data_IF_868086452139
#
_entry.id   IF_868086452139
#
_cell.length_a   1.000
_cell.length_b   1.000
_cell.length_c   1.000
_cell.angle_alpha   90.00
_cell.angle_beta   90.00
_cell.angle_gamma   90.00
#
_symmetry.space_group_name_H-M   'P 1'
#
loop_
_entity.id
_entity.type
_entity.pdbx_description
1 polymer ?
#
# COMPACT_ATOMS: atom_id res chain seq x y z
N UNK A 1 -47.27 -12.35 53.55
CA UNK A 1 -45.95 -12.69 52.88
C UNK A 1 -47.11 -12.13 51.16
N UNK A 2 -46.89 -11.12 50.73
CA UNK A 2 -47.66 -10.73 49.17
C UNK A 2 -46.45 -9.22 48.55
N UNK A 3 -45.55 -8.91 49.31
CA UNK A 3 -44.85 -7.96 49.07
C UNK A 3 -43.77 -7.78 48.85
N UNK A 4 -43.14 -8.71 48.40
CA UNK A 4 -41.81 -9.63 47.96
C UNK A 4 -41.68 -9.49 46.36
N UNK A 5 -43.07 -10.21 46.31
CA UNK A 5 -42.80 -10.73 44.32
C UNK A 5 -42.52 -9.62 43.57
N UNK A 6 -43.20 -8.16 44.15
CA UNK A 6 -43.32 -6.85 43.40
C UNK A 6 -41.89 -6.61 42.70
N UNK A 7 -41.38 -6.66 44.57
CA UNK A 7 -39.69 -6.18 44.13
C UNK A 7 -38.91 -6.79 43.17
N UNK A 8 -39.14 -8.14 43.54
CA UNK A 8 -37.84 -8.71 42.25
C UNK A 8 -38.29 -8.53 40.70
N UNK A 9 -39.09 -8.25 40.29
CA UNK A 9 -40.44 -8.30 39.06
C UNK A 9 -39.94 -6.75 38.34
N UNK A 10 -39.70 -5.89 39.33
CA UNK A 10 -39.37 -4.76 39.39
C UNK A 10 -37.50 -4.26 39.25
N UNK A 11 -36.42 -5.18 39.61
CA UNK A 11 -35.60 -4.97 39.99
C UNK A 11 -35.27 -5.99 38.85
N UNK A 12 -35.52 -7.39 38.37
CA UNK A 12 -35.49 -7.87 37.16
C UNK A 12 -35.50 -6.73 35.83
N UNK A 13 -36.83 -5.99 35.81
CA UNK A 13 -36.73 -5.41 34.54
C UNK A 13 -35.99 -4.64 34.49
N UNK A 14 -35.42 -3.89 35.63
CA UNK A 14 -34.49 -2.81 35.54
C UNK A 14 -32.79 -3.34 35.27
N UNK A 15 -32.61 -4.30 35.49
CA UNK A 15 -31.33 -4.89 35.32
C UNK A 15 -31.48 -5.32 33.86
N UNK A 16 -32.47 -6.37 33.12
CA UNK A 16 -32.59 -6.48 31.45
C UNK A 16 -32.38 -5.14 30.74
N UNK A 17 -33.25 -3.83 31.09
CA UNK A 17 -32.74 -2.71 30.39
C UNK A 17 -31.51 -2.41 30.50
N UNK A 18 -30.86 -2.58 31.65
CA UNK A 18 -29.12 -2.43 31.97
C UNK A 18 -28.75 -2.86 31.37
N UNK A 19 -28.51 -4.00 31.03
CA UNK A 19 -28.02 -5.13 29.90
C UNK A 19 -27.91 -5.24 28.08
N UNK A 20 -29.42 -4.73 28.11
CA UNK A 20 -29.77 -4.07 26.68
C UNK A 20 -28.92 -3.13 26.37
N UNK A 21 -28.64 -1.97 27.08
CA UNK A 21 -28.16 -0.62 27.16
C UNK A 21 -26.72 -1.16 26.64
N UNK A 22 -26.43 -2.11 27.58
CA UNK A 22 -24.66 -2.48 27.57
C UNK A 22 -24.52 -2.77 26.10
N UNK A 23 -25.29 -3.85 25.76
CA UNK A 23 -24.97 -4.78 24.64
C UNK A 23 -25.09 -3.81 23.78
N UNK A 24 -26.44 -2.63 23.29
CA UNK A 24 -26.00 -1.68 22.27
C UNK A 24 -24.93 -1.04 22.24
N UNK A 25 -24.64 -0.47 23.23
CA UNK A 25 -23.51 0.52 23.23
C UNK A 25 -21.69 -0.01 22.91
N UNK A 26 -22.21 -1.91 23.16
CA UNK A 26 -21.21 -2.44 22.95
C UNK A 26 -21.08 -3.03 21.66
N UNK A 27 -22.22 -2.76 20.54
CA UNK A 27 -22.35 -2.97 19.25
C UNK A 27 -21.78 -2.28 18.12
N UNK A 28 -22.34 -0.84 19.25
CA UNK A 28 -21.71 0.56 17.79
C UNK A 28 -20.37 0.36 17.81
N UNK A 29 -19.11 -0.37 18.39
CA UNK A 29 -18.37 -0.20 17.95
C UNK A 29 -17.25 -1.22 17.09
N UNK A 30 -18.15 -1.98 16.44
CA UNK A 30 -17.59 -3.24 15.80
C UNK A 30 -17.24 -2.51 14.33
N UNK A 31 -17.39 -1.47 13.56
CA UNK A 31 -17.09 -1.62 11.98
C UNK A 31 -16.43 -0.09 11.73
N UNK A 32 -16.42 0.60 12.39
CA UNK A 32 -15.67 2.08 12.14
C UNK A 32 -14.29 2.28 12.29
N UNK A 33 -13.32 1.43 12.98
CA UNK A 33 -11.65 1.76 13.05
C UNK A 33 -11.50 0.67 11.94
N UNK A 34 -12.55 0.46 10.83
CA UNK A 34 -11.68 -1.08 9.35
C UNK A 34 -11.33 -0.19 8.48
N UNK A 35 -11.78 0.73 8.40
CA UNK A 35 -11.81 1.63 7.26
C UNK A 35 -10.21 2.75 6.84
N UNK A 36 -10.13 2.79 8.68
CA UNK A 36 -8.97 3.63 8.64
C UNK A 36 -7.75 2.81 8.65
N UNK A 37 -7.70 1.59 9.57
CA UNK A 37 -6.36 0.94 9.38
C UNK A 37 -6.04 0.36 8.49
N UNK A 38 -7.19 -0.20 7.39
CA UNK A 38 -7.09 -0.27 5.79
C UNK A 38 -6.31 0.56 4.79
N UNK A 39 -6.45 1.79 4.87
CA UNK A 39 -6.11 2.71 4.67
C UNK A 39 -4.51 3.54 5.24
N UNK A 40 -4.14 2.97 6.38
CA UNK A 40 -3.05 2.99 6.75
C UNK A 40 -2.44 2.01 6.54
N UNK A 41 -3.02 0.33 6.20
CA UNK A 41 -1.98 -0.60 5.63
C UNK A 41 -1.65 -0.72 4.21
N UNK A 42 -2.41 -0.08 3.11
CA UNK A 42 -2.47 0.77 2.32
C UNK A 42 -1.07 1.46 2.23
N UNK A 43 -1.04 2.52 2.45
CA UNK A 43 -0.29 3.46 2.47
C UNK A 43 0.90 3.24 3.06
N UNK A 44 1.01 2.27 3.95
CA UNK A 44 2.73 1.31 4.64
C UNK A 44 3.09 0.50 3.71
N UNK A 45 1.81 0.05 2.65
CA UNK A 45 2.74 -0.79 1.73
C UNK A 45 3.07 -0.03 0.42
N UNK A 46 2.47 0.78 -0.17
CA UNK A 46 2.91 1.99 -0.71
C UNK A 46 4.29 2.46 -0.42
N UNK A 47 4.85 2.87 0.54
CA UNK A 47 6.05 3.40 1.51
C UNK A 47 7.15 1.91 0.76
N UNK A 48 6.45 1.33 1.73
CA UNK A 48 7.91 -0.05 1.15
C UNK A 48 7.73 -0.44 -0.26
N UNK A 49 7.09 -0.16 -1.11
CA UNK A 49 7.25 -0.44 -2.12
C UNK A 49 8.08 0.19 -3.05
N UNK A 50 7.25 2.02 -2.90
CA UNK A 50 8.84 3.28 -2.99
C UNK A 50 10.03 3.12 -2.36
N UNK A 51 10.47 2.35 -1.05
CA UNK A 51 12.14 2.47 -1.23
C UNK A 51 12.64 1.32 -1.93
N UNK A 52 11.51 0.25 -2.22
CA UNK A 52 12.44 -0.80 -2.72
C UNK A 52 12.32 -0.63 -4.20
N UNK A 53 11.20 0.62 -5.13
CA UNK A 53 11.61 1.31 -6.35
C UNK A 53 12.79 2.09 -6.76
N UNK A 54 12.89 2.96 -5.47
CA UNK A 54 14.40 4.11 -5.21
C UNK A 54 15.79 2.84 -4.90
N UNK A 55 15.80 1.76 -4.31
CA UNK A 55 17.40 1.39 -4.65
C UNK A 55 17.66 0.93 -5.61
N UNK A 56 16.47 -0.13 -6.13
CA UNK A 56 16.47 -0.38 -7.91
C UNK A 56 16.91 0.57 -8.85
N UNK A 57 16.35 2.11 -8.49
CA UNK A 57 16.77 3.07 -9.19
C UNK A 57 18.34 3.61 -8.97
N UNK A 58 18.65 3.40 -8.42
CA UNK A 58 20.01 3.72 -7.39
C UNK A 58 21.16 2.78 -7.79
N UNK A 59 20.81 1.38 -8.00
CA UNK A 59 21.59 1.06 -8.49
C UNK A 59 22.18 0.58 -9.88
N UNK A 60 21.35 0.84 -10.78
CA UNK A 60 21.45 1.04 -12.37
C UNK A 60 22.74 1.83 -12.85
N UNK A 61 22.70 2.94 -12.18
CA UNK A 61 24.09 3.46 -13.03
C UNK A 61 25.47 2.77 -12.86
N UNK A 62 25.51 1.52 -11.87
CA UNK A 62 26.58 0.84 -11.73
C UNK A 62 26.30 -0.45 -12.28
N UNK A 63 25.09 -1.03 -13.05
CA UNK A 63 24.80 -1.21 -14.12
C UNK A 63 25.42 -1.16 -15.16
N UNK A 64 24.97 0.47 -15.74
CA UNK A 64 25.41 0.73 -17.04
C UNK A 64 26.58 1.07 -17.56
N UNK A 65 27.64 1.27 -16.39
CA UNK A 65 28.98 1.33 -16.21
C UNK A 65 29.88 -0.08 -16.63
N UNK A 66 28.95 -1.37 -15.95
CA UNK A 66 29.58 -2.44 -15.76
C UNK A 66 29.61 -2.78 -17.89
N UNK A 67 28.01 -2.88 -18.31
CA UNK A 67 27.58 -3.21 -19.44
C UNK A 67 28.20 -2.42 -20.26
N UNK A 68 27.99 -1.14 -20.48
CA UNK A 68 29.02 0.06 -21.22
C UNK A 68 30.52 -1.07 -21.62
N UNK A 69 31.28 -0.98 -20.57
CA UNK A 69 32.25 -1.90 -20.39
C UNK A 69 32.57 -3.01 -22.07
N UNK A 70 31.25 -4.09 -21.86
CA UNK A 70 31.32 -5.00 -22.40
C UNK A 70 30.61 -4.93 -23.94
N UNK A 71 30.20 -3.42 -23.61
CA UNK A 71 29.31 -3.37 -25.06
C UNK A 71 29.44 -2.77 -26.28
N UNK A 72 30.87 -1.72 -26.48
CA UNK A 72 30.59 -0.81 -26.90
C UNK A 72 30.25 -0.38 -28.54
N UNK A 73 30.00 -1.83 -29.19
CA UNK A 73 28.63 -1.84 -30.41
C UNK A 73 27.25 -1.71 -30.16
N UNK A 74 26.97 -1.65 -28.82
CA UNK A 74 25.09 -1.88 -28.68
C UNK A 74 24.74 -0.33 -28.33
N UNK A 75 25.34 0.96 -28.59
CA UNK A 75 25.49 2.37 -28.29
C UNK A 75 23.78 2.64 -28.41
N UNK A 76 22.67 1.85 -29.79
CA UNK A 76 21.42 2.43 -29.66
C UNK A 76 20.73 1.42 -28.23
N UNK A 77 20.56 0.37 -27.95
CA UNK A 77 20.20 -0.10 -26.46
C UNK A 77 20.75 0.54 -25.28
N UNK A 78 22.10 1.14 -25.29
CA UNK A 78 22.14 2.08 -23.94
C UNK A 78 21.54 3.29 -24.12
N UNK A 79 20.97 3.74 -25.54
CA UNK A 79 20.33 4.87 -25.08
C UNK A 79 19.05 4.82 -25.31
N UNK A 80 17.99 3.43 -25.40
CA UNK A 80 17.16 3.00 -25.39
C UNK A 80 16.77 2.92 -23.53
N UNK A 81 17.79 2.32 -23.13
CA UNK A 81 17.65 1.97 -21.54
C UNK A 81 17.77 3.13 -20.82
N UNK A 82 19.08 3.87 -21.14
CA UNK A 82 18.79 5.56 -20.83
C UNK A 82 17.90 6.04 -20.45
N UNK A 83 16.72 6.42 -21.71
CA UNK A 83 15.64 7.27 -21.96
C UNK A 83 14.87 6.53 -20.98
N UNK A 84 14.63 5.31 -21.28
CA UNK A 84 13.30 4.24 -20.52
C UNK A 84 13.91 4.54 -18.72
N UNK A 85 15.24 4.72 -18.38
CA UNK A 85 15.35 4.72 -16.99
C UNK A 85 15.16 6.22 -16.78
N UNK A 86 15.30 7.75 -17.52
CA UNK A 86 15.00 8.95 -17.66
C UNK A 86 13.30 8.75 -17.00
N UNK A 87 12.62 8.56 -17.83
CA UNK A 87 11.44 8.63 -17.86
C UNK A 87 10.68 7.67 -16.61
N UNK A 88 11.37 6.80 -16.00
CA UNK A 88 10.76 6.49 -14.65
C UNK A 88 11.37 6.97 -13.58
N UNK A 89 12.47 8.01 -13.59
CA UNK A 89 13.24 8.83 -12.93
C UNK A 89 12.01 9.73 -12.47
N UNK A 90 12.07 10.32 -13.89
CA UNK A 90 11.10 11.34 -13.69
C UNK A 90 9.54 11.18 -12.72
N UNK A 91 8.72 9.91 -13.48
CA UNK A 91 7.56 9.48 -12.92
C UNK A 91 7.44 9.08 -11.57
N UNK A 92 8.97 8.57 -10.79
CA UNK A 92 8.93 8.63 -9.41
C UNK A 92 8.75 9.98 -8.44
N UNK A 93 9.60 10.94 -9.32
CA UNK A 93 9.51 12.45 -8.69
C UNK A 93 8.39 13.31 -8.85
N UNK A 94 7.32 12.91 -9.76
CA UNK A 94 6.35 13.62 -9.83
C UNK A 94 4.66 13.22 -10.07
N UNK A 95 4.98 12.29 -10.59
CA UNK A 95 4.07 11.28 -11.61
C UNK A 95 2.90 10.22 -10.44
N UNK A 96 2.03 9.99 -11.30
CA UNK A 96 0.68 9.03 -10.49
C UNK A 96 1.64 7.81 -10.17
N UNK A 97 0.73 6.71 -9.56
CA UNK A 97 0.91 5.87 -9.45
C UNK A 97 1.15 4.43 -10.69
N UNK A 98 0.24 5.20 -11.41
CA UNK A 98 -0.45 4.87 -12.93
C UNK A 98 1.09 5.38 -14.07
N UNK A 99 1.35 6.19 -14.17
CA UNK A 99 2.46 6.61 -14.20
C UNK A 99 3.88 5.90 -14.46
N UNK A 100 3.79 5.37 -12.58
CA UNK A 100 5.35 4.70 -12.07
C UNK A 100 4.65 3.51 -13.27
N UNK A 101 3.89 2.54 -13.35
CA UNK A 101 3.67 1.42 -14.07
C UNK A 101 3.62 1.25 -14.88
N UNK A 102 3.67 2.40 -16.39
CA UNK A 102 3.78 2.49 -16.99
C UNK A 102 5.25 2.74 -17.37
N UNK A 103 5.57 3.82 -17.03
CA UNK A 103 7.30 3.68 -16.94
C UNK A 103 8.10 2.56 -16.66
N UNK A 104 7.57 1.66 -15.88
CA UNK A 104 8.51 0.19 -15.25
C UNK A 104 7.82 -1.02 -17.02
N UNK A 105 6.83 -0.63 -17.27
CA UNK A 105 6.86 -1.25 -18.39
C UNK A 105 7.28 -1.02 -19.52
N UNK A 106 7.58 0.19 -19.83
CA UNK A 106 8.43 0.63 -21.11
C UNK A 106 10.18 0.28 -20.90
N UNK A 107 10.40 0.42 -19.65
CA UNK A 107 12.04 -0.42 -19.39
C UNK A 107 11.91 -1.55 -19.40
N UNK A 108 11.03 -2.17 -19.49
CA UNK A 108 11.01 -3.88 -19.72
C UNK A 108 11.72 -4.58 -20.92
N UNK A 109 10.94 -3.62 -22.31
CA UNK A 109 11.28 -3.82 -23.36
C UNK A 109 12.57 -3.99 -23.95
N UNK A 110 13.51 -2.78 -23.69
CA UNK A 110 15.21 -2.93 -24.04
C UNK A 110 15.50 -3.80 -23.39
N UNK A 111 15.31 -4.07 -21.77
CA UNK A 111 15.98 -5.23 -21.23
C UNK A 111 15.94 -6.60 -21.46
N UNK A 112 14.39 -6.87 -21.97
CA UNK A 112 14.48 -7.92 -23.25
C UNK A 112 15.25 -8.44 -24.31
N UNK A 113 16.07 -7.28 -24.65
CA UNK A 113 16.51 -7.29 -26.13
C UNK A 113 18.00 -8.05 -25.95
N UNK A 114 18.27 -7.08 -24.16
CA UNK A 114 20.04 -7.63 -23.70
C UNK A 114 19.97 -8.84 -23.14
N UNK A 115 19.10 -9.59 -22.84
CA UNK A 115 18.89 -11.24 -22.72
C UNK A 115 18.97 -11.75 -23.79
#
# INVERSE_FOLDING_TARGET
MHSTRWKESIVRTINRSWLLGLALLAASGCGYNTIQTYDEQVNAAESQIKVQLQRRADLVPNLVETVKGYAKQEQTIFTEVAEARAKLAGAVQGGSLEQMAQANAALTAPLGRLL
#
